data_IF_007657056355
#
_entry.id   IF_007657056355
#
_cell.length_a   1.000
_cell.length_b   1.000
_cell.length_c   1.000
_cell.angle_alpha   90.00
_cell.angle_beta   90.00
_cell.angle_gamma   90.00
#
_symmetry.space_group_name_H-M   'P 1'
#
loop_
_entity.id
_entity.type
_entity.pdbx_description
1 polymer ?
#
# COMPACT_ATOMS: atom_id res chain seq x y z
N UNK A 1 -15.56 34.35 13.83
CA UNK A 1 -15.84 32.93 13.30
C UNK A 1 -14.15 32.51 12.89
N UNK A 2 -14.14 31.94 13.97
CA UNK A 2 -12.73 31.18 13.81
C UNK A 2 -12.86 30.13 12.88
N UNK A 3 -12.25 30.38 11.36
CA UNK A 3 -11.86 29.29 10.85
C UNK A 3 -10.96 28.54 11.47
N UNK A 4 -11.88 27.07 11.93
CA UNK A 4 -11.64 26.02 12.30
C UNK A 4 -10.50 25.59 11.20
N UNK A 5 -9.71 25.98 11.08
CA UNK A 5 -8.65 25.18 10.05
C UNK A 5 -9.07 23.47 9.87
N UNK A 6 -9.16 23.08 8.44
CA UNK A 6 -8.65 21.29 8.09
C UNK A 6 -8.18 20.89 9.30
N UNK A 7 -8.71 19.35 9.60
CA UNK A 7 -8.30 18.51 10.92
C UNK A 7 -7.39 17.73 10.18
N UNK A 8 -6.30 17.32 10.71
CA UNK A 8 -5.56 16.31 10.17
C UNK A 8 -5.94 15.02 9.50
N UNK A 9 -6.96 14.57 10.41
CA UNK A 9 -7.63 13.97 8.84
C UNK A 9 -7.70 13.94 7.91
N UNK A 10 -8.46 15.30 7.95
CA UNK A 10 -8.76 16.36 6.49
C UNK A 10 -7.79 16.47 5.65
N UNK A 11 -7.12 16.94 6.00
CA UNK A 11 -5.36 17.13 5.46
C UNK A 11 -4.41 15.94 4.96
N UNK A 12 -4.66 14.38 5.63
CA UNK A 12 -4.41 13.51 4.61
C UNK A 12 -5.28 13.41 3.90
N UNK A 13 -6.48 13.23 3.98
CA UNK A 13 -7.57 12.76 2.81
C UNK A 13 -7.51 13.66 1.27
N UNK A 14 -7.27 15.23 1.90
CA UNK A 14 -7.18 16.17 0.17
C UNK A 14 -5.59 15.90 0.29
N UNK A 15 -5.17 15.38 0.57
CA UNK A 15 -3.37 15.27 0.15
C UNK A 15 -3.42 14.10 -0.76
N UNK A 16 -3.76 13.05 -0.38
CA UNK A 16 -4.15 11.76 -1.20
C UNK A 16 -5.41 12.16 -2.42
N UNK A 17 -6.01 12.94 -2.22
CA UNK A 17 -6.92 13.38 -3.51
C UNK A 17 -6.49 14.37 -4.39
N UNK A 18 -5.13 15.07 -4.13
CA UNK A 18 -4.72 16.41 -4.92
C UNK A 18 -3.62 15.68 -5.41
N UNK A 19 -2.55 14.73 -4.96
CA UNK A 19 -1.26 14.88 -5.55
C UNK A 19 -0.31 16.09 -4.03
N UNK A 20 -0.87 15.88 -3.18
CA UNK A 20 -0.13 17.01 -2.54
C UNK A 20 0.56 16.69 -1.18
N UNK A 21 1.24 15.93 -1.32
CA UNK A 21 2.59 15.16 -0.41
C UNK A 21 3.15 16.57 0.63
N UNK A 22 3.49 17.44 0.84
CA UNK A 22 3.53 18.84 1.91
C UNK A 22 2.51 19.22 2.85
N UNK A 23 0.90 18.16 2.51
CA UNK A 23 0.26 18.50 3.47
C UNK A 23 0.71 16.75 4.59
N UNK A 24 1.26 15.71 4.06
CA UNK A 24 1.48 14.92 4.65
C UNK A 24 2.36 14.94 5.61
N UNK A 25 3.58 16.31 4.91
CA UNK A 25 5.31 16.66 5.94
C UNK A 25 4.18 17.47 7.13
N UNK A 26 3.42 18.40 6.50
CA UNK A 26 2.41 19.60 7.63
C UNK A 26 2.30 18.18 9.02
N UNK A 27 1.13 17.54 8.54
CA UNK A 27 0.90 16.68 9.72
C UNK A 27 1.97 15.90 10.80
N UNK A 28 2.65 15.43 10.10
CA UNK A 28 3.86 14.78 10.62
C UNK A 28 4.82 16.13 11.42
N UNK A 29 4.84 16.95 11.20
CA UNK A 29 5.60 17.75 11.81
C UNK A 29 4.48 18.27 13.11
N UNK A 30 3.18 18.20 12.62
CA UNK A 30 1.98 18.30 14.54
C UNK A 30 2.23 17.52 15.34
N UNK A 31 2.79 16.37 14.92
CA UNK A 31 3.37 15.22 15.33
C UNK A 31 4.82 14.58 16.23
N UNK A 32 5.52 15.64 16.05
CA UNK A 32 6.77 15.48 16.50
C UNK A 32 7.55 15.24 18.04
N UNK A 33 6.08 15.17 18.80
CA UNK A 33 6.53 14.52 19.69
C UNK A 33 5.96 12.88 20.19
N UNK A 34 5.51 12.30 18.77
CA UNK A 34 4.65 10.94 18.92
C UNK A 34 6.20 9.96 18.44
N UNK A 35 5.96 8.80 18.76
CA UNK A 35 6.64 7.95 18.26
C UNK A 35 6.09 7.24 16.70
N UNK A 36 7.36 6.92 15.94
CA UNK A 36 6.89 6.23 14.65
C UNK A 36 5.55 5.30 14.81
N UNK A 37 5.13 4.71 15.55
CA UNK A 37 4.35 3.29 15.91
C UNK A 37 2.67 4.14 15.90
N UNK A 38 2.67 5.38 17.03
CA UNK A 38 1.66 6.19 17.16
C UNK A 38 1.57 6.89 15.94
N UNK A 39 2.73 7.30 15.10
CA UNK A 39 2.43 8.18 13.60
C UNK A 39 1.83 7.28 12.82
N UNK A 40 2.36 6.39 12.72
CA UNK A 40 1.94 5.02 11.90
C UNK A 40 0.23 4.59 12.19
N UNK A 41 -0.01 4.26 13.22
CA UNK A 41 -1.25 4.09 13.78
C UNK A 41 -2.63 5.11 12.94
N UNK A 42 -1.67 6.46 13.58
CA UNK A 42 -2.76 7.60 12.69
C UNK A 42 -3.35 7.44 11.16
N UNK A 43 -1.91 7.62 10.65
CA UNK A 43 -2.03 7.30 9.13
C UNK A 43 -2.73 6.37 8.66
N UNK A 44 -2.27 4.85 9.66
CA UNK A 44 -3.01 3.66 8.69
C UNK A 44 -4.53 3.83 9.39
N UNK A 45 -5.69 4.71 10.16
CA UNK A 45 -6.77 5.04 10.77
C UNK A 45 -6.82 5.89 9.85
N UNK A 46 -6.88 6.48 9.11
CA UNK A 46 -7.33 7.33 8.35
C UNK A 46 -7.76 7.23 7.15
N UNK A 47 -9.63 7.43 6.75
CA UNK A 47 -10.38 7.18 5.64
C UNK A 47 -11.26 8.11 5.17
N UNK A 48 -11.31 7.99 4.25
CA UNK A 48 -12.42 9.16 3.38
C UNK A 48 -13.83 8.43 4.46
N UNK A 49 -14.99 9.22 3.40
CA UNK A 49 -16.56 8.87 4.03
C UNK A 49 -16.82 7.64 3.25
N UNK A 50 -16.20 6.76 2.39
CA UNK A 50 -16.33 5.57 1.98
C UNK A 50 -15.69 4.62 3.02
N UNK A 51 -14.51 4.85 4.00
CA UNK A 51 -13.97 4.03 3.92
C UNK A 51 -12.94 2.99 3.66
N UNK A 52 -12.02 3.99 2.59
CA UNK A 52 -10.90 3.82 1.63
C UNK A 52 -10.00 4.76 2.56
N UNK A 53 -8.73 3.93 3.45
CA UNK A 53 -7.48 3.77 3.67
C UNK A 53 -6.92 4.95 2.63
N UNK A 54 -5.64 5.54 3.45
CA UNK A 54 -5.15 6.88 2.33
C UNK A 54 -4.52 6.12 0.96
N UNK A 55 -3.77 4.90 0.94
CA UNK A 55 -3.49 4.44 -0.21
C UNK A 55 -4.48 4.07 -1.20
N UNK A 56 -5.52 3.51 -0.83
CA UNK A 56 -6.39 3.67 -2.29
C UNK A 56 -6.95 4.45 -2.34
N UNK A 57 -6.94 6.14 -1.84
CA UNK A 57 -7.60 7.61 -1.82
C UNK A 57 -6.33 7.63 -3.43
N UNK A 58 -5.60 7.67 -2.81
CA UNK A 58 -4.10 7.91 -3.28
C UNK A 58 -4.07 7.14 -4.49
N UNK A 59 -4.08 5.70 -4.95
CA UNK A 59 -4.73 4.58 -6.03
C UNK A 59 -5.98 4.77 -7.16
N UNK A 60 -7.08 5.43 -6.37
CA UNK A 60 -7.89 5.81 -7.38
C UNK A 60 -7.65 7.43 -7.53
N UNK A 61 -7.08 8.31 -7.21
CA UNK A 61 -6.82 9.59 -7.70
C UNK A 61 -5.31 9.61 -8.74
N UNK A 62 -4.61 8.40 -8.51
CA UNK A 62 -3.44 8.70 -9.44
C UNK A 62 -2.57 9.48 -8.61
N UNK A 63 -2.33 9.54 -7.13
CA UNK A 63 -1.40 10.56 -6.14
C UNK A 63 -0.49 9.76 -6.09
N UNK A 64 0.55 9.65 -7.05
CA UNK A 64 1.58 9.23 -6.73
C UNK A 64 2.80 9.82 -5.94
N UNK A 65 3.10 10.66 -5.87
CA UNK A 65 4.09 11.61 -5.08
C UNK A 65 3.52 12.04 -3.31
N UNK A 66 2.42 11.63 -3.52
CA UNK A 66 1.38 11.01 -2.01
C UNK A 66 1.47 10.07 -1.79
N UNK A 67 2.20 9.16 -2.63
CA UNK A 67 1.75 7.39 -2.38
C UNK A 67 3.32 7.18 -1.44
N UNK A 68 3.72 7.92 -2.18
CA UNK A 68 5.62 7.95 -1.74
C UNK A 68 5.80 8.76 -0.10
N UNK A 69 5.51 10.03 -0.32
CA UNK A 69 5.73 10.21 1.07
C UNK A 69 4.98 9.16 2.24
N UNK A 70 3.74 8.33 1.70
CA UNK A 70 2.80 7.64 2.94
C UNK A 70 3.70 6.29 3.02
N UNK A 71 4.94 5.92 1.99
CA UNK A 71 5.49 4.75 2.21
C UNK A 71 6.98 5.09 2.90
N UNK A 72 7.42 6.42 3.38
CA UNK A 72 8.50 6.74 3.99
C UNK A 72 7.88 6.89 5.09
N UNK A 73 6.75 6.31 5.74
CA UNK A 73 6.46 6.32 7.32
C UNK A 73 6.85 4.89 7.45
N UNK A 74 7.65 4.43 8.81
CA UNK A 74 7.76 3.61 9.37
C UNK A 74 6.23 2.84 9.82
N UNK A 75 6.42 1.68 9.83
CA UNK A 75 5.15 0.75 10.32
C UNK A 75 4.07 1.18 9.37
N UNK A 76 3.67 2.30 8.75
CA UNK A 76 2.64 2.59 7.69
C UNK A 76 2.32 0.74 7.51
N UNK A 77 0.77 0.34 7.17
CA UNK A 77 0.47 -0.46 6.69
C UNK A 77 0.18 -0.75 5.35
N UNK A 78 0.42 -1.25 4.56
CA UNK A 78 0.59 -1.40 2.70
C UNK A 78 -0.76 -2.12 2.30
N UNK A 79 -1.03 -3.45 2.41
CA UNK A 79 -2.33 -3.66 2.40
C UNK A 79 -3.99 -3.75 2.98
N UNK A 80 -4.00 -2.32 3.38
CA UNK A 80 -5.28 -2.62 3.86
C UNK A 80 -6.62 -2.55 3.09
N UNK A 81 -7.58 -3.22 4.03
CA UNK A 81 -8.67 -3.93 2.83
C UNK A 81 -9.84 -2.81 2.74
N UNK A 82 -10.53 -2.11 1.42
CA UNK A 82 -11.92 -1.66 1.40
C UNK A 82 -12.84 -2.17 2.30
N UNK A 83 -13.55 -1.46 2.71
CA UNK A 83 -14.96 -2.03 3.56
C UNK A 83 -15.41 -3.15 2.45
N UNK A 84 -15.90 -2.67 1.57
CA UNK A 84 -17.49 -3.47 0.63
C UNK A 84 -16.92 -4.65 -0.15
N UNK A 85 -15.40 -4.37 -0.89
CA UNK A 85 -15.12 -5.24 -1.77
C UNK A 85 -13.73 -5.95 -1.57
N UNK A 86 -13.65 -5.82 -0.08
CA UNK A 86 -12.22 -6.01 0.30
C UNK A 86 -11.22 -6.01 -0.56
N UNK A 87 -10.86 -5.29 -1.49
CA UNK A 87 -10.57 -4.71 -2.65
C UNK A 87 -8.79 -4.39 -1.97
N UNK A 88 -7.44 -4.63 -2.13
CA UNK A 88 -6.08 -3.91 -1.71
C UNK A 88 -5.93 -2.44 -1.99
N UNK A 89 -5.35 -1.66 -1.79
CA UNK A 89 -4.35 -0.44 -2.70
C UNK A 89 -4.04 -0.92 -3.77
N UNK A 90 -3.28 -2.33 -4.09
CA UNK A 90 -2.78 -3.10 -5.28
C UNK A 90 -4.42 -3.06 -6.64
N UNK A 91 -4.85 -3.13 -6.01
CA UNK A 91 -6.52 -4.06 -7.09
C UNK A 91 -7.15 -2.11 -7.04
N UNK A 92 -7.07 -1.52 -6.41
CA UNK A 92 -7.28 0.28 -6.90
C UNK A 92 -6.63 0.51 -8.09
N UNK A 93 -4.88 0.21 -7.69
CA UNK A 93 -4.37 0.90 -8.80
C UNK A 93 -4.43 -0.12 -10.12
N UNK A 94 -4.88 -1.00 -10.29
CA UNK A 94 -4.91 -2.05 -11.21
C UNK A 94 -6.11 -1.42 -12.06
N UNK A 95 -7.29 -0.95 -11.29
CA UNK A 95 -8.13 -0.42 -11.80
C UNK A 95 -8.32 0.87 -12.40
N UNK A 96 -7.26 2.02 -11.79
CA UNK A 96 -6.69 3.13 -12.14
C UNK A 96 -5.64 2.82 -13.72
N UNK A 97 -5.19 2.06 -13.38
CA UNK A 97 -4.42 1.52 -14.90
C UNK A 97 -5.15 1.26 -16.38
N UNK A 98 -6.51 0.47 -15.98
CA UNK A 98 -7.38 0.23 -16.98
C UNK A 98 -7.87 1.45 -17.57
N UNK A 99 -8.73 2.33 -16.36
CA UNK A 99 -9.83 3.02 -16.97
C UNK A 99 -9.38 4.49 -17.13
N UNK A 100 -8.16 4.96 -16.63
CA UNK A 100 -7.78 6.26 -16.87
C UNK A 100 -6.43 6.68 -17.38
N UNK A 101 -5.43 5.98 -16.49
CA UNK A 101 -3.80 6.18 -16.97
C UNK A 101 -2.80 5.01 -17.03
N UNK A 102 -2.60 4.37 -17.94
CA UNK A 102 -1.85 2.96 -17.60
C UNK A 102 -0.45 3.08 -17.39
N UNK A 103 0.07 4.63 -18.11
CA UNK A 103 1.67 4.63 -17.53
C UNK A 103 2.16 5.04 -16.18
N UNK A 104 1.05 5.84 -15.57
CA UNK A 104 0.87 6.35 -14.38
C UNK A 104 0.49 5.07 -13.43
N UNK A 105 -0.64 4.49 -13.83
CA UNK A 105 -0.90 3.16 -13.10
C UNK A 105 -0.04 2.33 -12.80
N UNK A 106 0.80 1.89 -14.31
CA UNK A 106 2.04 1.31 -14.27
C UNK A 106 2.57 1.45 -12.87
N UNK A 107 3.27 2.77 -13.04
CA UNK A 107 4.30 3.20 -12.26
C UNK A 107 4.08 3.35 -10.86
N UNK A 108 2.90 3.56 -10.41
CA UNK A 108 2.08 3.37 -8.87
C UNK A 108 2.05 1.72 -8.73
N UNK A 109 1.80 0.79 -9.42
CA UNK A 109 1.37 -0.36 -9.05
C UNK A 109 3.47 -1.22 -8.85
N UNK A 110 4.37 -0.58 -9.54
CA UNK A 110 5.62 -0.83 -9.24
C UNK A 110 6.12 -0.40 -7.83
N UNK A 111 5.90 0.79 -8.09
CA UNK A 111 6.12 1.46 -6.75
C UNK A 111 5.86 0.62 -5.18
N UNK A 112 4.75 0.42 -5.66
CA UNK A 112 4.15 -0.19 -3.95
C UNK A 112 4.13 -1.49 -4.26
N UNK A 113 4.99 -2.60 -5.15
CA UNK A 113 5.45 -3.09 -4.89
C UNK A 113 6.70 -3.57 -4.40
N UNK A 114 7.26 -2.12 -4.65
CA UNK A 114 9.01 -2.33 -4.22
C UNK A 114 8.65 -1.78 -2.50
N UNK A 115 7.01 -1.36 -2.34
CA UNK A 115 7.14 -0.87 -0.82
C UNK A 115 7.18 -1.73 -0.51
N UNK A 116 6.33 -3.28 -0.79
CA UNK A 116 5.89 -4.40 0.05
C UNK A 116 4.73 -4.81 -0.09
N UNK A 117 3.80 -3.78 -0.58
CA UNK A 117 2.27 -4.81 -1.08
C UNK A 117 2.70 -6.24 -1.51
N UNK A 118 1.31 -6.51 -0.82
CA UNK A 118 1.03 -8.19 -1.29
C UNK A 118 0.20 -8.07 -2.94
N UNK A 119 0.67 -9.03 -3.75
CA UNK A 119 0.11 -8.64 -4.85
C UNK A 119 -1.02 -9.96 -5.03
N UNK A 120 -0.55 -10.86 -3.74
CA UNK A 120 -0.96 -12.24 -3.88
C UNK A 120 -2.73 -12.10 -3.01
N UNK A 121 -3.21 -11.13 -2.24
CA UNK A 121 -4.16 -10.83 -1.57
C UNK A 121 -5.22 -10.52 -3.03
N UNK A 122 -6.50 -11.82 -2.07
CA UNK A 122 -7.53 -11.89 -2.56
C UNK A 122 -8.80 -10.95 -2.58
N UNK A 123 -9.20 -10.21 -2.97
CA UNK A 123 -10.53 -9.50 -2.56
C UNK A 123 -11.91 -10.60 -2.52
N UNK A 124 -12.78 -9.64 -2.26
CA UNK A 124 -14.20 -10.77 -1.50
C UNK A 124 -14.72 -11.37 -2.80
N UNK A 125 -14.56 -11.21 -3.99
CA UNK A 125 -14.81 -12.06 -5.65
C UNK A 125 -13.65 -13.17 -5.58
N UNK A 126 -12.55 -13.29 -4.53
CA UNK A 126 -11.42 -14.36 -5.49
C UNK A 126 -10.49 -14.19 -5.84
N UNK A 127 -10.20 -12.70 -6.56
CA UNK A 127 -9.32 -12.01 -7.70
C UNK A 127 -8.31 -11.78 -6.48
N UNK A 128 -7.04 -11.92 -7.27
CA UNK A 128 -5.79 -10.74 -7.14
C UNK A 128 -5.87 -9.28 -8.04
N UNK A 129 -4.86 -8.52 -7.91
CA UNK A 129 -4.80 -7.91 -8.96
C UNK A 129 -4.34 -8.15 -10.12
N UNK A 130 -3.68 -8.92 -10.10
CA UNK A 130 -3.01 -9.85 -10.96
C UNK A 130 -4.15 -9.91 -12.55
N UNK A 131 -5.06 -10.58 -11.50
CA UNK A 131 -6.57 -11.52 -12.43
C UNK A 131 -7.38 -9.74 -13.07
N UNK A 132 -7.37 -8.60 -12.14
CA UNK A 132 -7.91 -7.30 -12.86
C UNK A 132 -7.65 -6.42 -14.14
N UNK A 133 -5.81 -7.47 -14.39
CA UNK A 133 -5.36 -6.41 -15.71
C UNK A 133 -6.26 -6.61 -17.01
N UNK A 134 -6.03 -5.45 -17.66
CA UNK A 134 -6.59 -5.15 -18.82
C UNK A 134 -6.14 -4.88 -19.94
N UNK A 135 -5.23 -5.67 -21.18
CA UNK A 135 -4.74 -5.50 -21.91
C UNK A 135 -3.54 -4.39 -21.94
N UNK A 136 -2.91 -4.95 -20.12
CA UNK A 136 -1.70 -4.24 -20.35
C UNK A 136 -0.30 -5.86 -19.47
N UNK A 137 0.38 -6.31 -20.51
CA UNK A 137 1.16 -7.36 -20.37
C UNK A 137 2.27 -6.98 -19.27
N UNK A 138 2.54 -5.65 -19.26
CA UNK A 138 3.87 -5.26 -18.67
C UNK A 138 3.58 -5.36 -16.73
N UNK A 139 2.07 -4.52 -16.31
CA UNK A 139 1.29 -4.77 -14.81
C UNK A 139 1.22 -6.13 -15.40
N UNK A 140 0.59 -6.90 -15.30
CA UNK A 140 0.68 -8.53 -15.44
C UNK A 140 1.85 -9.24 -14.79
N UNK A 141 2.91 -8.62 -15.66
CA UNK A 141 4.14 -9.50 -15.88
C UNK A 141 4.74 -8.61 -13.64
N UNK A 142 4.66 -7.61 -13.97
CA UNK A 142 5.23 -6.74 -12.68
C UNK A 142 4.72 -7.58 -11.66
N UNK A 143 3.33 -7.60 -11.26
CA UNK A 143 2.95 -8.05 -10.07
C UNK A 143 2.85 -9.49 -9.96
N UNK A 144 3.19 -10.97 -10.83
CA UNK A 144 3.29 -12.06 -10.71
C UNK A 144 4.77 -12.13 -10.59
N UNK A 145 5.98 -10.75 -11.03
CA UNK A 145 7.25 -11.28 -10.50
C UNK A 145 7.36 -10.78 -9.06
N UNK A 146 6.38 -9.91 -8.29
CA UNK A 146 6.62 -9.69 -7.34
C UNK A 146 5.56 -10.85 -6.13
N UNK A 147 4.40 -11.27 -7.04
CA UNK A 147 4.09 -12.40 -6.27
C UNK A 147 4.90 -13.97 -6.24
N UNK A 148 6.12 -13.96 -7.44
CA UNK A 148 7.24 -14.91 -7.16
C UNK A 148 8.66 -14.52 -6.08
N UNK A 149 8.55 -13.41 -5.91
CA UNK A 149 9.83 -13.33 -5.41
C UNK A 149 9.42 -13.41 -4.00
N UNK A 150 8.30 -12.85 -3.33
CA UNK A 150 7.49 -12.87 -2.05
C UNK A 150 7.03 -14.39 -1.88
N UNK A 151 6.77 -15.52 -3.06
CA UNK A 151 7.03 -16.67 -2.62
C UNK A 151 8.04 -17.41 -2.39
N UNK A 152 9.36 -17.31 -2.99
CA UNK A 152 10.54 -17.23 -2.41
C UNK A 152 11.16 -16.78 -1.37
N UNK A 153 10.84 -15.72 -1.02
CA UNK A 153 10.96 -15.23 0.29
C UNK A 153 10.76 -16.43 1.81
N UNK A 154 9.59 -16.85 1.48
CA UNK A 154 9.49 -17.64 2.14
C UNK A 154 10.15 -19.15 2.26
N UNK A 155 10.21 -19.52 1.30
CA UNK A 155 10.69 -20.74 0.87
C UNK A 155 11.75 -20.57 1.17
N UNK A 156 13.18 -20.15 1.61
CA UNK A 156 14.59 -19.67 2.18
C UNK A 156 14.55 -19.43 3.14
N UNK A 157 13.69 -19.28 3.94
CA UNK A 157 13.15 -18.51 5.54
C UNK A 157 12.87 -20.35 6.18
N UNK A 158 12.20 -21.40 5.47
CA UNK A 158 12.03 -22.35 5.97
C UNK A 158 13.11 -23.81 5.76
N UNK A 159 14.09 -23.31 5.65
CA UNK A 159 15.62 -24.07 5.20
C UNK A 159 16.42 -24.11 6.25
N UNK A 160 16.02 -23.48 7.42
CA UNK A 160 17.06 -23.15 8.59
C UNK A 160 16.75 -23.55 9.61
N UNK A 161 15.65 -24.38 9.61
CA UNK A 161 15.18 -25.07 10.84
C UNK A 161 14.77 -26.42 10.73
N UNK A 162 15.60 -27.32 10.60
CA UNK A 162 15.54 -28.84 10.74
C UNK A 162 16.99 -29.23 10.76
N UNK A 163 17.69 -29.88 11.84
CA UNK A 163 17.79 -30.21 13.12
C UNK A 163 18.88 -30.56 13.84
N UNK A 164 18.71 -29.70 14.61
CA UNK A 164 20.18 -30.30 15.86
C UNK A 164 19.95 -31.45 16.46
N UNK A 165 21.42 -32.30 16.53
CA UNK A 165 21.92 -33.21 17.54
C UNK A 165 21.18 -34.64 17.29
N UNK A 166 22.17 -35.55 16.83
CA UNK A 166 23.62 -36.11 17.93
C UNK A 166 23.68 -37.23 17.26
N UNK A 167 24.90 -37.95 17.24
CA UNK A 167 25.96 -39.16 17.65
C UNK A 167 27.33 -39.04 17.62
N UNK A 168 27.57 -38.86 18.74
CA UNK A 168 29.37 -39.48 19.12
C UNK A 168 29.42 -41.11 18.77
N UNK A 169 29.87 -41.85 18.58
CA UNK A 169 30.73 -43.06 18.51
C UNK A 169 31.58 -43.47 16.96
N UNK A 170 32.65 -43.63 17.33
CA UNK A 170 33.93 -44.72 18.03
C UNK A 170 35.10 -43.45 18.30
#
# INVERSE_FOLDING_TARGET
MADEGASPRELVVEACRRDQPHLIEQVMNEMDEKDNEQVAQFFNEVTDSMGNHALHICAQYGSYDTMDALFDIQFFECDPLTRLDKDTPLHIAVRYANDKDAELGEAMIKMMCEAGCDPRVRNKHGQKPADLVFNNNEIKKTLQQSEYIMAEGIQNTEADSDGGEASDSD
#
